data_IF_521717819804
#
_entry.id   IF_521717819804
#
_cell.length_a   1.000
_cell.length_b   1.000
_cell.length_c   1.000
_cell.angle_alpha   90.00
_cell.angle_beta   90.00
_cell.angle_gamma   90.00
#
_symmetry.space_group_name_H-M   'P 1'
#
loop_
_entity.id
_entity.type
_entity.pdbx_description
1 polymer ?
#
# COMPACT_ATOMS: atom_id res chain seq x y z
N UNK A 1 17.91 9.21 -26.36
CA UNK A 1 17.72 8.23 -25.84
C UNK A 1 16.64 8.19 -24.62
N UNK A 2 15.02 7.89 -24.23
CA UNK A 2 14.53 7.68 -23.49
C UNK A 2 15.26 6.47 -22.61
N UNK A 3 15.52 6.11 -21.38
CA UNK A 3 15.39 5.08 -20.47
C UNK A 3 14.96 4.05 -20.52
N UNK A 4 15.11 2.68 -20.58
CA UNK A 4 13.65 1.93 -20.93
C UNK A 4 13.30 1.90 -20.06
N UNK A 5 11.97 2.28 -19.32
CA UNK A 5 11.17 2.46 -18.65
C UNK A 5 11.10 1.11 -17.71
N UNK A 6 11.62 1.71 -16.82
CA UNK A 6 12.28 0.32 -15.71
C UNK A 6 10.80 -0.06 -15.18
N UNK A 7 10.13 -1.09 -15.95
CA UNK A 7 8.90 -1.86 -15.55
C UNK A 7 8.77 -1.88 -13.73
N UNK A 8 7.87 -1.08 -12.86
CA UNK A 8 8.06 -1.07 -11.76
C UNK A 8 7.53 -2.31 -11.28
N UNK A 9 7.47 -3.43 -11.26
CA UNK A 9 7.12 -4.49 -10.74
C UNK A 9 6.73 -4.44 -9.63
N UNK A 10 7.59 -3.58 -8.74
CA UNK A 10 6.97 -3.15 -7.50
C UNK A 10 5.81 -2.65 -7.52
N UNK A 11 5.76 -1.16 -8.13
CA UNK A 11 4.45 -0.64 -8.11
C UNK A 11 3.55 -1.34 -8.80
N UNK A 12 3.30 -2.66 -9.53
CA UNK A 12 2.87 -3.48 -10.11
C UNK A 12 1.92 -4.16 -9.07
N UNK A 13 2.76 -4.70 -8.25
CA UNK A 13 2.37 -5.87 -7.01
C UNK A 13 1.79 -4.92 -6.09
N UNK A 14 1.82 -3.69 -5.73
CA UNK A 14 1.26 -2.72 -5.03
C UNK A 14 -0.17 -2.29 -5.79
N UNK A 15 0.11 -2.11 -6.53
CA UNK A 15 -1.54 -2.02 -7.23
C UNK A 15 -2.71 -3.60 -7.40
N UNK A 16 -1.47 -4.10 -7.54
CA UNK A 16 -2.56 -5.95 -7.64
C UNK A 16 -3.09 -6.05 -6.02
N UNK A 17 -2.21 -5.78 -5.31
CA UNK A 17 -2.77 -5.98 -3.85
C UNK A 17 -3.35 -5.06 -3.02
N UNK A 18 -3.88 -3.88 -3.93
CA UNK A 18 -4.63 -2.79 -3.78
C UNK A 18 -5.81 -3.29 -4.51
N UNK A 19 -5.82 -3.88 -5.44
CA UNK A 19 -6.84 -4.70 -6.20
C UNK A 19 -7.49 -6.01 -5.40
N UNK A 20 -6.91 -6.84 -5.02
CA UNK A 20 -7.07 -8.03 -4.01
C UNK A 20 -7.82 -6.91 -2.93
N UNK A 21 -7.67 -6.42 -2.40
CA UNK A 21 -7.56 -5.68 -1.07
C UNK A 21 -9.73 -5.28 -1.32
N UNK A 22 -9.74 -4.36 -2.23
CA UNK A 22 -10.50 -3.80 -2.70
C UNK A 22 -11.96 -4.90 -2.78
N UNK A 23 -11.22 -5.76 -4.02
CA UNK A 23 -12.47 -7.62 -4.29
C UNK A 23 -12.66 -8.04 -2.71
N UNK A 24 -11.82 -8.32 -2.29
CA UNK A 24 -11.84 -8.89 -0.53
C UNK A 24 -13.15 -8.62 0.00
N UNK A 25 -12.75 -6.94 0.25
CA UNK A 25 -13.61 -6.36 0.83
C UNK A 25 -15.25 -6.18 -0.09
N UNK A 26 -15.21 -6.00 -1.07
CA UNK A 26 -16.52 -6.17 -1.78
C UNK A 26 -17.38 -7.51 -1.25
N UNK A 27 -16.45 -8.69 -2.02
CA UNK A 27 -17.02 -10.21 -1.27
C UNK A 27 -17.28 -9.69 0.38
N UNK A 28 -16.38 -9.02 1.31
CA UNK A 28 -17.49 -9.61 2.86
C UNK A 28 -18.69 -8.11 2.78
N UNK A 29 -18.91 -7.68 2.09
CA UNK A 29 -20.07 -6.91 1.81
C UNK A 29 -21.18 -7.72 1.30
N UNK A 30 -20.91 -8.69 0.10
CA UNK A 30 -21.79 -9.24 0.06
C UNK A 30 -22.14 -10.52 1.03
N UNK A 31 -21.15 -10.74 1.90
CA UNK A 31 -21.69 -11.51 2.33
C UNK A 31 -22.45 -11.24 4.11
N UNK A 32 -22.36 -9.49 3.74
CA UNK A 32 -23.30 -8.78 4.70
C UNK A 32 -24.33 -9.05 4.48
N UNK A 33 -25.01 -8.41 3.29
CA UNK A 33 -25.84 -8.47 2.36
C UNK A 33 -26.71 -10.10 2.70
N UNK A 34 -25.57 -10.99 2.50
CA UNK A 34 -26.63 -12.40 2.46
C UNK A 34 -26.77 -13.11 3.88
N UNK A 35 -26.16 -12.50 4.81
CA UNK A 35 -26.52 -12.72 6.43
C UNK A 35 -28.03 -11.60 6.23
N UNK A 36 -27.94 -10.55 5.80
CA UNK A 36 -29.59 -9.76 5.90
C UNK A 36 -30.52 -10.50 5.31
N UNK A 37 -30.32 -11.15 4.66
CA UNK A 37 -31.05 -11.86 3.68
C UNK A 37 -31.73 -13.49 4.61
N UNK A 38 -31.04 -13.57 5.87
CA UNK A 38 -31.00 -15.10 6.49
C UNK A 38 -30.31 -16.22 5.90
N UNK A 39 -29.71 -15.86 4.91
CA UNK A 39 -28.93 -16.85 4.26
C UNK A 39 -27.55 -16.81 4.03
N UNK A 40 -26.55 -17.08 5.60
CA UNK A 40 -25.35 -16.46 5.26
C UNK A 40 -24.46 -17.54 4.35
N UNK A 41 -24.00 -17.42 3.49
CA UNK A 41 -23.11 -17.69 2.53
C UNK A 41 -21.34 -17.44 2.95
N UNK A 42 -21.37 -18.54 3.63
CA UNK A 42 -19.90 -19.11 4.55
C UNK A 42 -18.64 -18.83 3.19
N UNK A 43 -19.06 -19.18 2.24
CA UNK A 43 -18.28 -19.24 1.18
C UNK A 43 -17.84 -17.70 0.93
N UNK A 44 -18.49 -16.50 0.54
CA UNK A 44 -18.26 -15.35 0.43
C UNK A 44 -17.51 -14.39 1.52
N UNK A 45 -17.49 -15.09 2.83
CA UNK A 45 -16.76 -14.60 3.63
C UNK A 45 -15.40 -15.29 4.33
N UNK A 46 -15.37 -16.70 3.83
CA UNK A 46 -14.12 -17.68 3.84
C UNK A 46 -13.22 -17.11 2.51
N UNK A 47 -13.66 -16.71 1.55
CA UNK A 47 -13.30 -16.09 -0.15
C UNK A 47 -12.71 -14.53 0.08
N UNK A 48 -13.76 -13.64 0.87
CA UNK A 48 -13.50 -12.17 1.04
C UNK A 48 -11.82 -12.57 2.29
N UNK A 49 -11.93 -13.27 3.07
CA UNK A 49 -10.90 -13.30 4.06
C UNK A 49 -9.35 -13.74 3.52
N UNK A 50 -9.45 -14.57 2.83
CA UNK A 50 -8.40 -15.55 2.18
C UNK A 50 -7.61 -14.09 1.06
N UNK A 51 -8.83 -13.23 0.13
CA UNK A 51 -8.12 -12.14 -0.75
C UNK A 51 -7.74 -10.96 0.56
N UNK A 52 -7.88 -10.76 1.17
CA UNK A 52 -7.93 -10.06 2.07
C UNK A 52 -6.72 -10.19 2.78
N UNK A 53 -6.43 -11.11 3.24
CA UNK A 53 -4.86 -11.62 3.68
C UNK A 53 -3.86 -11.71 2.73
N UNK A 54 -4.02 -12.05 1.73
CA UNK A 54 -3.16 -12.33 0.64
C UNK A 54 -3.13 -10.72 0.26
N UNK A 55 -4.03 -10.07 0.00
CA UNK A 55 -4.01 -8.15 -0.63
C UNK A 55 -3.21 -7.20 0.42
N UNK A 56 -3.15 -7.91 1.89
CA UNK A 56 -2.52 -7.05 2.82
C UNK A 56 -0.66 -7.44 2.95
N UNK A 57 -1.08 -8.77 2.29
CA UNK A 57 0.66 -9.55 2.09
C UNK A 57 1.35 -8.83 1.34
N UNK A 58 0.75 -8.39 0.23
CA UNK A 58 1.31 -7.73 -1.08
C UNK A 58 1.49 -6.46 -0.58
N UNK A 59 0.65 -5.64 -0.34
CA UNK A 59 0.55 -4.53 0.47
C UNK A 59 1.55 -4.27 1.69
N UNK A 60 2.04 -5.24 2.54
CA UNK A 60 2.63 -5.02 3.22
C UNK A 60 4.22 -5.15 2.83
N UNK A 61 4.18 -5.83 2.09
CA UNK A 61 5.46 -6.41 1.76
C UNK A 61 6.36 -5.19 0.76
N UNK A 62 5.29 -3.80 0.38
CA UNK A 62 5.57 -2.71 -0.05
C UNK A 62 5.78 -1.77 0.38
N UNK A 63 5.83 -1.78 1.93
CA UNK A 63 6.32 -0.54 2.59
C UNK A 63 7.75 -0.40 3.10
N UNK A 64 8.83 -1.25 2.38
CA UNK A 64 10.05 -0.91 2.52
C UNK A 64 10.96 0.05 1.29
N UNK A 65 10.29 0.41 0.34
CA UNK A 65 10.64 1.30 -1.20
C UNK A 65 9.99 2.21 -0.85
N UNK A 66 9.05 3.32 -0.38
CA UNK A 66 9.60 4.79 -0.62
C UNK A 66 10.94 5.31 -0.39
N UNK A 67 11.65 5.25 -1.44
CA UNK A 67 12.72 6.19 -1.34
C UNK A 67 12.02 7.59 -0.92
N UNK A 68 13.19 7.74 0.28
CA UNK A 68 13.35 8.94 0.78
C UNK A 68 13.02 10.11 -0.57
N UNK A 69 11.87 10.78 -0.74
CA UNK A 69 11.48 11.73 -1.62
C UNK A 69 12.90 12.80 -0.88
N UNK A 70 13.43 13.06 -2.07
CA UNK A 70 14.61 13.86 -2.05
C UNK A 70 14.09 15.71 -1.25
N UNK A 71 13.00 15.55 -1.40
CA UNK A 71 12.14 16.76 -0.36
C UNK A 71 12.42 16.77 0.72
N UNK A 72 13.36 15.39 1.73
CA UNK A 72 14.03 15.86 2.61
C UNK A 72 15.37 16.87 2.92
N UNK A 73 15.80 16.59 1.50
CA UNK A 73 17.32 16.92 1.48
C UNK A 73 17.94 18.49 1.79
N UNK A 74 16.67 19.53 1.37
CA UNK A 74 16.73 20.95 2.10
C UNK A 74 16.50 21.05 3.85
N UNK A 75 15.61 20.29 3.99
CA UNK A 75 15.83 20.56 5.54
C UNK A 75 17.00 20.11 6.41
N UNK A 76 17.54 19.01 5.63
CA UNK A 76 18.78 18.31 6.71
C UNK A 76 20.03 19.29 5.62
N UNK A 77 19.90 20.46 4.95
CA UNK A 77 21.02 21.53 4.63
C UNK A 77 20.54 22.40 5.74
N UNK A 78 20.01 22.75 5.94
CA UNK A 78 19.22 24.23 6.61
C UNK A 78 19.56 23.76 7.81
N UNK A 79 19.29 22.96 8.55
CA UNK A 79 19.92 22.52 10.25
C UNK A 79 21.11 21.89 10.40
N UNK A 80 22.07 21.92 9.29
CA UNK A 80 23.56 22.19 9.02
C UNK A 80 24.11 23.24 9.54
N UNK A 81 23.15 24.37 8.35
CA UNK A 81 23.83 25.38 8.35
C UNK A 81 23.95 26.40 9.61
N UNK A 82 22.92 26.42 10.69
CA UNK A 82 22.60 27.12 11.45
C UNK A 82 23.85 26.57 12.62
N UNK A 83 24.37 25.81 13.04
CA UNK A 83 25.30 25.72 14.08
C UNK A 83 26.77 26.46 13.24
N UNK A 84 27.15 27.22 12.58
CA UNK A 84 28.80 27.95 12.15
C UNK A 84 28.46 29.38 12.28
N UNK A 85 27.12 29.83 12.89
CA UNK A 85 27.55 31.47 13.58
C UNK A 85 27.34 31.50 14.87
N UNK A 86 27.79 31.08 15.55
CA UNK A 86 28.21 31.81 17.17
C UNK A 86 29.79 31.68 17.39
N UNK A 87 30.65 31.73 16.60
CA UNK A 87 32.44 32.17 16.53
C UNK A 87 32.71 32.94 15.72
N UNK A 88 32.91 34.48 15.57
CA UNK A 88 33.18 35.53 15.17
C UNK A 88 32.94 36.40 15.42
#
# INVERSE_FOLDING_TARGET
>A
MGEPQDYNRKEFVYRVGTFFLLVGLGLLVFFMLSESAEQPQFNYFCGSMVLLIVGFMFRAQYKKSMASSGRFSILKRIFRRGGRDEDE
#
